data_IF_424513646193
#
_entry.id   IF_424513646193
#
_cell.length_a   1.000
_cell.length_b   1.000
_cell.length_c   1.000
_cell.angle_alpha   90.00
_cell.angle_beta   90.00
_cell.angle_gamma   90.00
#
_symmetry.space_group_name_H-M   'P 1'
#
loop_
_entity.id
_entity.type
_entity.pdbx_description
1 polymer ?
#
# COMPACT_ATOMS: atom_id res chain seq x y z
N UNK A 1 5.63 22.14 14.25
CA UNK A 1 5.45 20.68 15.50
C UNK A 1 4.68 19.77 14.61
N UNK A 2 5.60 18.56 15.30
CA UNK A 2 5.17 17.17 14.67
C UNK A 2 3.99 17.23 15.37
N UNK A 3 2.50 16.50 14.26
CA UNK A 3 1.38 16.09 14.80
C UNK A 3 1.23 14.76 15.17
N UNK A 4 1.53 14.43 16.35
CA UNK A 4 1.41 13.10 16.97
C UNK A 4 0.17 12.46 16.25
N UNK A 5 0.02 11.41 16.02
CA UNK A 5 -1.22 10.83 15.90
C UNK A 5 -2.22 10.39 17.46
N UNK A 6 -3.64 10.86 17.37
CA UNK A 6 -4.66 11.52 18.20
C UNK A 6 -4.92 10.21 18.92
N UNK A 7 -4.99 10.35 20.51
CA UNK A 7 -5.09 9.49 21.30
C UNK A 7 -6.59 8.48 21.09
N UNK A 8 -7.50 9.22 20.44
CA UNK A 8 -8.84 8.35 20.51
C UNK A 8 -8.18 7.81 19.15
N UNK A 9 -7.68 8.26 18.06
CA UNK A 9 -6.97 7.23 16.76
C UNK A 9 -6.56 5.94 17.11
N UNK A 10 -5.46 5.62 18.17
CA UNK A 10 -4.80 4.87 19.02
C UNK A 10 -5.88 3.64 19.97
N UNK A 11 -6.74 4.40 19.92
CA UNK A 11 -7.99 3.74 21.10
C UNK A 11 -8.57 2.83 20.20
N UNK A 12 -9.16 3.61 19.13
CA UNK A 12 -9.75 3.07 17.95
C UNK A 12 -9.32 1.73 17.75
N UNK A 13 -7.52 1.86 17.30
CA UNK A 13 -6.82 0.93 16.96
C UNK A 13 -6.85 -0.19 17.65
N UNK A 14 -6.99 -0.01 18.84
CA UNK A 14 -7.06 -1.31 19.94
C UNK A 14 -8.22 -1.60 20.16
N UNK A 15 -9.24 -1.15 19.73
CA UNK A 15 -10.85 -1.35 20.03
C UNK A 15 -11.05 -2.07 18.97
N UNK A 16 -10.83 -2.11 17.37
CA UNK A 16 -11.05 -2.58 16.46
C UNK A 16 -10.18 -4.03 16.33
N UNK A 17 -8.93 -3.93 17.02
CA UNK A 17 -8.07 -4.79 17.21
C UNK A 17 -8.41 -6.14 18.31
N UNK A 18 -9.45 -5.68 19.01
CA UNK A 18 -9.57 -6.63 20.31
C UNK A 18 -10.73 -6.78 19.23
N UNK A 19 -11.72 -6.63 18.80
CA UNK A 19 -12.96 -6.94 18.40
C UNK A 19 -12.98 -8.17 17.44
N UNK A 20 -12.14 -7.56 16.58
CA UNK A 20 -11.26 -8.53 15.10
C UNK A 20 -10.78 -9.59 15.84
N UNK A 21 -10.26 -9.30 16.75
CA UNK A 21 -9.64 -10.92 17.29
C UNK A 21 -10.31 -11.77 17.94
N UNK A 22 -11.95 -11.43 18.22
CA UNK A 22 -12.87 -11.97 19.43
C UNK A 22 -14.17 -12.21 18.73
N UNK A 23 -14.43 -11.71 17.25
CA UNK A 23 -15.46 -11.50 16.34
C UNK A 23 -15.20 -11.44 15.09
N UNK A 24 -14.49 -12.10 14.44
CA UNK A 24 -13.78 -11.27 13.16
C UNK A 24 -15.20 -11.63 11.78
N UNK A 25 -15.99 -12.38 12.30
CA UNK A 25 -17.12 -12.66 11.03
C UNK A 25 -17.53 -11.36 11.16
N UNK A 26 -18.42 -10.54 12.33
CA UNK A 26 -18.65 -9.39 12.47
C UNK A 26 -18.16 -8.28 11.66
N UNK A 27 -16.89 -8.19 12.03
CA UNK A 27 -15.80 -6.93 11.26
C UNK A 27 -16.08 -7.38 9.87
N UNK A 28 -15.85 -8.27 9.16
CA UNK A 28 -15.78 -8.80 8.22
C UNK A 28 -17.18 -8.72 7.32
N UNK A 29 -18.27 -8.84 8.13
CA UNK A 29 -19.54 -8.61 7.75
C UNK A 29 -19.97 -7.09 7.71
N UNK A 30 -19.34 -6.16 8.20
CA UNK A 30 -19.43 -4.95 8.24
C UNK A 30 -18.82 -4.64 7.14
N UNK A 31 -17.33 -4.71 6.96
CA UNK A 31 -16.78 -4.40 5.78
C UNK A 31 -17.33 -5.07 4.53
N UNK A 32 -18.12 -5.96 4.53
CA UNK A 32 -18.80 -6.30 2.86
C UNK A 32 -20.15 -5.65 2.98
N UNK A 33 -20.33 -4.70 3.81
CA UNK A 33 -21.86 -4.03 3.81
C UNK A 33 -20.76 -2.76 3.36
N UNK A 34 -20.25 -2.41 3.88
CA UNK A 34 -18.85 -1.49 3.12
C UNK A 34 -19.02 -1.49 1.60
N UNK A 35 -18.14 -2.67 1.07
CA UNK A 35 -18.25 -2.76 -0.07
C UNK A 35 -18.75 -2.57 -1.05
N UNK A 36 -20.15 -2.95 -0.52
CA UNK A 36 -21.40 -3.29 -1.26
C UNK A 36 -21.93 -1.42 -1.61
N UNK A 37 -21.85 -0.64 -0.23
CA UNK A 37 -21.89 0.65 -0.33
C UNK A 37 -21.67 1.17 -1.32
N UNK A 38 -19.60 1.48 -1.59
CA UNK A 38 -18.98 1.78 -2.25
C UNK A 38 -18.84 1.02 -3.73
N UNK A 39 -19.67 0.36 -4.47
CA UNK A 39 -19.75 -0.51 -5.23
C UNK A 39 -18.83 -1.54 -5.27
N UNK A 40 -18.28 -1.83 -4.60
CA UNK A 40 -16.98 -3.09 -4.70
C UNK A 40 -18.13 -4.65 -4.74
N UNK A 41 -18.64 -5.22 -5.78
CA UNK A 41 -19.32 -6.03 -5.46
C UNK A 41 -18.43 -7.61 -5.79
N UNK A 42 -16.75 -7.66 -5.95
CA UNK A 42 -16.92 -8.73 -6.00
C UNK A 42 -15.34 -8.42 -5.67
N UNK A 43 -14.74 -9.65 -5.75
CA UNK A 43 -12.93 -9.75 -4.60
C UNK A 43 -11.90 -8.98 -6.08
N UNK A 44 -11.30 -8.04 -5.53
CA UNK A 44 -10.35 -7.47 -6.13
C UNK A 44 -8.86 -7.53 -6.09
N UNK A 45 -8.11 -7.78 -6.47
CA UNK A 45 -6.58 -8.01 -5.79
C UNK A 45 -5.85 -6.58 -6.34
N UNK A 46 -5.14 -5.82 -6.03
CA UNK A 46 -4.17 -5.05 -6.49
C UNK A 46 -3.00 -5.50 -5.67
N UNK A 47 -1.78 -4.92 -6.22
CA UNK A 47 -0.16 -5.61 -5.87
C UNK A 47 0.25 -4.71 -6.22
N UNK A 48 1.14 -4.64 -5.41
CA UNK A 48 2.11 -2.64 -5.00
C UNK A 48 3.47 -3.36 -4.51
N UNK A 49 4.18 -2.42 -4.79
CA UNK A 49 5.86 -3.02 -4.43
C UNK A 49 6.26 -1.64 -3.93
N UNK A 50 6.86 -1.00 -2.60
CA UNK A 50 7.99 -0.33 -2.29
C UNK A 50 8.79 -0.31 -2.23
N UNK A 51 9.51 0.48 -3.43
CA UNK A 51 10.58 0.40 -3.84
C UNK A 51 11.50 1.11 -2.86
N UNK A 52 12.44 0.72 -1.75
CA UNK A 52 12.82 1.72 -0.95
C UNK A 52 14.49 2.12 -1.07
N UNK A 53 15.27 1.01 -1.56
CA UNK A 53 16.54 1.07 -1.64
C UNK A 53 17.10 0.40 -3.07
N UNK A 54 18.08 0.74 -3.46
CA UNK A 54 18.33 0.38 -4.82
C UNK A 54 18.61 -1.70 -4.82
N UNK A 55 18.28 -1.81 -4.29
CA UNK A 55 18.72 -3.77 -4.46
C UNK A 55 17.18 -3.67 -4.68
N UNK A 56 16.06 -3.05 -4.31
CA UNK A 56 14.64 -3.36 -4.72
C UNK A 56 14.79 -3.20 -6.26
N UNK A 57 15.17 -1.95 -6.82
CA UNK A 57 15.61 -1.82 -8.25
C UNK A 57 16.08 -2.70 -8.65
N UNK A 58 17.47 -3.42 -7.80
CA UNK A 58 18.06 -4.66 -8.64
C UNK A 58 17.13 -5.97 -9.16
N UNK A 59 16.16 -5.89 -8.34
CA UNK A 59 15.26 -7.05 -8.36
C UNK A 59 13.57 -7.11 -9.26
N UNK A 60 13.04 -5.35 -8.75
CA UNK A 60 11.73 -5.50 -9.44
C UNK A 60 11.36 -5.93 -10.60
N UNK A 61 12.33 -5.51 -11.61
CA UNK A 61 11.90 -6.40 -12.95
C UNK A 61 11.73 -8.08 -13.22
N UNK A 62 12.54 -8.49 -12.26
CA UNK A 62 12.23 -10.17 -11.80
C UNK A 62 11.20 -10.28 -11.38
N UNK A 63 10.45 -9.69 -10.31
CA UNK A 63 9.85 -9.77 -9.43
C UNK A 63 8.21 -9.42 -10.60
N UNK A 64 8.19 -8.35 -10.90
CA UNK A 64 7.15 -8.01 -12.57
C UNK A 64 7.14 -9.29 -13.55
N UNK A 65 8.26 -9.65 -13.74
CA UNK A 65 8.12 -10.75 -14.36
C UNK A 65 6.68 -12.38 -14.16
N UNK A 66 7.26 -11.89 -12.97
CA UNK A 66 6.91 -13.13 -11.88
C UNK A 66 4.83 -12.67 -11.99
N UNK A 67 4.72 -11.71 -11.97
CA UNK A 67 3.37 -11.06 -12.05
C UNK A 67 2.32 -11.50 -13.26
N UNK A 68 3.32 -10.99 -14.14
CA UNK A 68 3.18 -11.09 -15.80
C UNK A 68 2.71 -12.32 -15.87
N UNK A 69 3.13 -13.90 -15.17
CA UNK A 69 2.55 -15.03 -15.21
C UNK A 69 1.48 -15.01 -14.65
N UNK A 70 1.37 -14.85 -13.46
CA UNK A 70 0.48 -14.60 -12.97
C UNK A 70 -0.99 -13.62 -13.35
N UNK A 71 -0.57 -13.34 -14.87
CA UNK A 71 -1.74 -11.96 -14.90
C UNK A 71 -2.34 -10.89 -13.96
N UNK A 72 -1.23 -10.55 -13.13
CA UNK A 72 -1.30 -9.58 -12.23
C UNK A 72 -0.56 -7.83 -12.56
N UNK A 73 -1.22 -7.10 -13.05
CA UNK A 73 -0.68 -6.01 -13.30
C UNK A 73 -0.05 -5.76 -12.27
N UNK A 74 1.53 -4.98 -12.52
CA UNK A 74 2.42 -4.06 -10.92
C UNK A 74 1.84 -2.37 -11.09
N UNK A 75 1.87 -2.61 -9.58
CA UNK A 75 1.89 -1.06 -9.34
C UNK A 75 3.32 -1.19 -8.34
N UNK A 76 4.04 0.23 -9.11
CA UNK A 76 5.54 0.20 -8.24
C UNK A 76 5.13 1.82 -7.25
N UNK A 77 6.15 1.83 -6.18
CA UNK A 77 6.00 3.22 -5.52
C UNK A 77 7.17 3.28 -5.48
N UNK A 78 8.00 4.65 -5.57
CA UNK A 78 9.53 4.51 -6.05
C UNK A 78 9.63 6.00 -5.27
N UNK A 79 10.78 6.34 -4.13
CA UNK A 79 10.95 7.50 -4.00
C UNK A 79 11.83 8.08 -5.42
N UNK A 80 11.51 9.48 -5.15
CA UNK A 80 12.29 9.94 -7.00
C UNK A 80 13.31 10.16 -6.74
N UNK A 81 14.09 10.11 -5.93
CA UNK A 81 15.67 9.95 -5.52
C UNK A 81 16.15 8.56 -6.63
N UNK A 82 15.47 7.69 -5.76
CA UNK A 82 15.53 6.00 -5.97
C UNK A 82 15.58 6.35 -7.74
N UNK A 83 14.30 6.66 -8.09
CA UNK A 83 13.54 6.46 -9.68
C UNK A 83 14.66 7.47 -10.28
N UNK A 84 15.30 8.37 -10.44
CA UNK A 84 16.40 8.62 -11.12
C UNK A 84 17.62 8.04 -11.25
N UNK A 85 17.93 7.30 -10.12
CA UNK A 85 19.31 6.30 -10.36
C UNK A 85 18.52 5.04 -11.17
N UNK A 86 17.79 4.56 -10.91
CA UNK A 86 17.04 3.62 -11.78
C UNK A 86 16.23 3.78 -12.97
N UNK A 87 16.71 5.24 -13.82
CA UNK A 87 14.99 5.64 -14.54
C UNK A 87 15.11 4.76 -15.79
N UNK A 88 16.58 4.23 -16.38
CA UNK A 88 16.20 3.08 -17.19
C UNK A 88 15.13 1.67 -17.05
N UNK A 89 15.01 1.33 -15.52
CA UNK A 89 14.33 -0.01 -14.86
C UNK A 89 13.30 0.45 -15.32
N UNK A 90 12.94 1.40 -14.57
CA UNK A 90 11.14 2.18 -14.49
C UNK A 90 11.08 2.61 -15.68
N UNK A 91 11.58 3.03 -16.61
CA UNK A 91 10.92 3.37 -18.23
C UNK A 91 10.85 1.97 -19.11
N UNK A 92 11.71 1.17 -18.57
CA UNK A 92 10.87 -0.07 -19.07
C UNK A 92 9.42 -0.94 -18.33
N UNK A 93 9.75 -0.37 -17.22
CA UNK A 93 8.19 -1.39 -16.66
C UNK A 93 7.30 -0.44 -17.03
N UNK A 94 7.20 0.82 -17.37
CA UNK A 94 6.44 1.91 -17.14
C UNK A 94 5.85 1.57 -19.23
N UNK A 95 6.84 0.67 -19.81
CA UNK A 95 6.56 0.67 -21.23
C UNK A 95 6.28 -0.84 -21.36
N UNK A 96 6.06 -1.73 -19.98
CA UNK A 96 5.61 -2.71 -20.16
C UNK A 96 4.32 -2.46 -19.69
N UNK A 97 3.82 -1.81 -19.34
CA UNK A 97 2.58 -1.42 -18.62
C UNK A 97 2.02 -1.29 -17.09
N UNK A 98 3.38 -0.94 -16.18
CA UNK A 98 3.23 -1.03 -14.63
C UNK A 98 2.59 0.33 -14.59
N UNK A 99 2.18 0.37 -13.20
CA UNK A 99 1.50 1.54 -13.00
C UNK A 99 2.46 2.27 -11.96
N UNK A 100 2.65 3.84 -11.68
CA UNK A 100 3.56 4.00 -10.82
C UNK A 100 2.78 5.32 -9.99
N UNK A 101 3.30 5.01 -8.48
CA UNK A 101 2.68 5.85 -7.71
C UNK A 101 3.57 6.88 -7.26
N UNK A 102 3.26 8.07 -6.89
CA UNK A 102 4.51 9.06 -6.17
C UNK A 102 4.85 8.42 -5.02
N UNK A 103 5.63 8.54 -4.24
CA UNK A 103 6.66 7.86 -3.09
C UNK A 103 7.32 8.89 -2.40
N UNK A 104 7.10 10.15 -2.77
CA UNK A 104 7.76 11.43 -2.07
C UNK A 104 8.86 11.59 -2.79
N UNK A 105 9.84 12.43 -2.89
CA UNK A 105 11.48 12.48 -3.19
C UNK A 105 12.22 12.11 -2.92
N UNK A 106 12.89 11.96 -1.17
CA UNK A 106 13.75 11.66 -1.06
C UNK A 106 13.56 10.11 -0.01
N UNK A 107 15.15 9.34 -0.97
CA UNK A 107 15.15 8.03 -0.39
C UNK A 107 14.53 8.36 1.80
N UNK A 108 13.55 7.39 1.74
CA UNK A 108 13.54 7.51 3.02
C UNK A 108 13.75 6.13 3.99
N UNK A 109 15.02 6.01 3.23
CA UNK A 109 15.53 4.25 4.22
C UNK A 109 17.22 4.88 3.87
N UNK A 110 17.93 4.23 4.81
CA UNK A 110 19.28 4.44 5.09
C UNK A 110 20.06 2.80 5.77
N UNK A 111 21.13 3.11 4.83
CA UNK A 111 22.20 1.78 4.96
C UNK A 111 22.14 1.85 6.43
N UNK A 112 22.43 0.98 7.15
CA UNK A 112 23.07 0.94 9.03
C UNK A 112 24.19 0.18 8.90
N UNK A 113 25.69 0.51 8.23
CA UNK A 113 26.48 -0.07 8.48
C UNK A 113 26.65 -0.92 9.90
N UNK A 114 26.57 -0.86 11.17
CA UNK A 114 26.72 -1.76 12.04
C UNK A 114 25.52 -2.58 11.93
N UNK A 115 24.32 -2.64 11.39
CA UNK A 115 23.49 -3.37 11.59
C UNK A 115 23.48 -4.34 10.41
N UNK A 116 24.13 -3.83 8.99
CA UNK A 116 24.23 -4.19 7.56
C UNK A 116 23.02 -4.28 7.01
N UNK A 117 21.94 -3.70 7.61
CA UNK A 117 20.50 -3.70 6.91
C UNK A 117 20.20 -1.94 7.18
N UNK A 118 18.87 -1.86 5.84
CA UNK A 118 18.48 -0.48 5.90
C UNK A 118 17.60 -0.34 7.07
N UNK A 119 17.16 0.62 7.36
CA UNK A 119 16.71 1.50 8.38
C UNK A 119 15.92 2.58 7.66
N UNK A 120 14.16 2.67 8.51
CA UNK A 120 13.49 3.85 8.17
C UNK A 120 14.03 4.87 8.85
N UNK A 121 14.03 5.97 7.96
CA UNK A 121 14.25 7.84 7.58
C UNK A 121 13.43 8.50 7.49
N UNK A 122 13.21 9.92 7.64
CA UNK A 122 12.55 10.51 6.88
C UNK A 122 11.09 10.48 7.18
N UNK A 123 10.53 10.48 8.09
CA UNK A 123 9.43 10.33 8.55
C UNK A 123 8.09 11.33 8.83
N UNK A 124 6.88 11.60 7.77
CA UNK A 124 6.39 12.37 7.73
C UNK A 124 5.54 12.86 8.79
N UNK A 125 5.35 12.39 10.02
CA UNK A 125 4.56 13.01 11.27
C UNK A 125 5.59 13.19 12.15
N UNK A 126 7.04 13.44 11.52
CA UNK A 126 7.70 13.89 12.52
C UNK A 126 8.47 14.87 12.05
N UNK A 127 7.94 15.73 10.62
CA UNK A 127 8.78 16.86 9.91
C UNK A 127 7.52 17.72 9.87
N UNK A 128 8.43 18.97 9.78
CA UNK A 128 7.76 19.90 9.13
C UNK A 128 6.81 19.83 8.20
N UNK A 129 5.86 20.53 7.91
CA UNK A 129 4.75 20.39 6.82
C UNK A 129 4.95 20.81 5.27
N UNK A 130 6.08 21.61 5.55
CA UNK A 130 6.91 22.24 4.36
C UNK A 130 7.69 21.69 3.92
N UNK A 131 8.24 20.66 4.86
CA UNK A 131 9.18 20.05 4.54
C UNK A 131 8.36 18.59 3.42
N UNK A 132 7.84 18.00 4.22
CA UNK A 132 6.72 17.25 3.43
C UNK A 132 5.58 17.43 2.29
N UNK A 133 5.45 18.82 1.89
CA UNK A 133 5.06 19.21 0.76
C UNK A 133 6.44 19.06 -0.58
N UNK A 134 6.91 19.69 -0.14
CA UNK A 134 8.12 19.78 -1.25
C UNK A 134 8.82 18.25 -1.58
N UNK A 135 8.66 17.63 -0.44
CA UNK A 135 9.18 15.91 -0.82
C UNK A 135 7.96 15.37 -1.80
N UNK A 136 6.67 15.58 -1.66
CA UNK A 136 5.86 15.13 -2.64
C UNK A 136 5.48 15.73 -3.67
N UNK A 137 5.66 16.79 -3.66
CA UNK A 137 5.85 17.64 -4.98
C UNK A 137 6.89 17.28 -6.04
N UNK A 138 8.50 16.93 -5.15
CA UNK A 138 9.33 16.70 -5.54
C UNK A 138 9.72 15.46 -6.61
N UNK A 139 8.74 13.88 -5.62
CA UNK A 139 8.39 12.89 -5.79
C UNK A 139 7.54 12.92 -7.07
N UNK A 140 6.29 13.69 -7.44
CA UNK A 140 5.35 14.08 -8.81
C UNK A 140 6.47 14.17 -9.64
N UNK A 141 7.15 15.22 -9.46
CA UNK A 141 8.12 15.95 -10.77
C UNK A 141 9.05 14.38 -11.00
N UNK A 142 9.75 13.71 -10.01
CA UNK A 142 10.28 12.83 -10.83
C UNK A 142 9.88 11.44 -11.64
N UNK A 143 8.35 11.38 -11.02
CA UNK A 143 7.53 10.52 -12.25
C UNK A 143 7.32 11.07 -13.31
N UNK A 144 7.14 12.05 -13.69
CA UNK A 144 6.85 12.66 -14.89
C UNK A 144 7.80 12.66 -15.78
N UNK A 145 8.90 13.02 -14.83
CA UNK A 145 10.48 13.15 -15.69
C UNK A 145 10.85 11.83 -16.40
N UNK A 146 10.65 11.03 -15.37
CA UNK A 146 11.40 9.23 -15.49
C UNK A 146 10.58 8.81 -16.35
N UNK A 147 9.20 8.49 -16.21
CA UNK A 147 8.19 8.25 -16.44
C UNK A 147 7.41 8.68 -17.75
N UNK A 148 7.42 9.31 -18.10
CA UNK A 148 6.94 10.71 -19.29
C UNK A 148 5.24 10.63 -19.00
N UNK A 149 4.63 10.30 -17.87
CA UNK A 149 3.33 10.76 -17.60
C UNK A 149 3.37 11.16 -15.82
N UNK A 150 2.30 11.57 -15.35
CA UNK A 150 1.75 12.06 -14.20
C UNK A 150 1.26 10.68 -13.26
N UNK A 151 1.97 10.39 -11.71
CA UNK A 151 1.94 9.56 -11.54
C UNK A 151 0.15 9.27 -10.99
N UNK A 152 0.09 7.70 -11.42
CA UNK A 152 -1.57 7.53 -10.81
C UNK A 152 -2.25 7.49 -9.64
N UNK A 153 -1.31 7.75 -8.75
CA UNK A 153 -1.70 8.31 -7.07
C UNK A 153 -0.20 8.24 -6.30
N UNK A 154 -0.52 8.18 -5.04
CA UNK A 154 0.30 8.52 -3.64
C UNK A 154 0.12 7.48 -2.95
N UNK A 155 1.85 6.86 -2.60
CA UNK A 155 1.74 6.55 -1.25
C UNK A 155 2.44 6.94 -0.28
N UNK A 156 2.33 7.03 1.02
CA UNK A 156 3.07 7.62 2.05
C UNK A 156 4.07 6.95 2.16
N UNK A 157 5.52 7.60 2.55
CA UNK A 157 6.35 6.91 3.65
C UNK A 157 6.26 6.14 4.41
N UNK A 158 6.81 4.77 5.18
CA UNK A 158 6.01 4.63 6.22
C UNK A 158 4.40 3.99 6.75
N UNK A 159 4.20 3.23 6.38
CA UNK A 159 2.46 2.98 6.95
C UNK A 159 2.88 2.85 8.54
N UNK A 160 1.63 3.68 9.24
CA UNK A 160 1.32 3.95 10.83
C UNK A 160 1.86 4.85 10.98
N UNK A 161 2.59 6.16 9.98
CA UNK A 161 2.53 7.48 10.20
C UNK A 161 1.78 7.83 8.92
N UNK A 162 1.10 9.29 9.37
CA UNK A 162 -0.08 10.47 8.73
C UNK A 162 -1.21 9.71 8.87
N UNK A 163 -1.58 8.83 9.62
CA UNK A 163 -2.46 8.43 9.94
C UNK A 163 -4.22 9.49 10.76
N UNK A 164 -3.16 10.05 11.04
CA UNK A 164 -4.71 11.42 12.10
C UNK A 164 -5.70 11.92 10.54
N UNK A 165 -6.79 12.44 11.33
CA UNK A 165 -7.65 12.89 10.37
C UNK A 165 -6.53 14.18 9.72
N UNK A 166 -6.10 14.88 11.07
CA UNK A 166 -5.80 16.57 10.14
C UNK A 166 -4.16 16.33 9.76
N UNK A 167 -3.11 14.78 9.57
CA UNK A 167 -2.11 14.53 8.50
C UNK A 167 -2.68 14.25 7.29
N UNK A 168 -3.65 13.39 7.19
CA UNK A 168 -4.54 13.39 5.78
C UNK A 168 -5.01 13.97 5.36
N UNK A 169 -5.67 15.22 6.02
CA UNK A 169 -6.36 16.29 5.12
C UNK A 169 -5.11 17.14 4.57
N UNK A 170 -4.10 17.18 5.57
CA UNK A 170 -3.07 18.06 4.85
C UNK A 170 -2.69 17.37 3.58
N UNK A 171 -2.27 16.02 3.70
CA UNK A 171 -1.56 15.24 2.66
C UNK A 171 -2.83 15.28 1.53
N UNK A 172 -4.02 15.39 1.55
CA UNK A 172 -4.32 14.91 0.72
C UNK A 172 -5.00 16.09 -0.18
N UNK A 173 -4.67 17.25 0.94
CA UNK A 173 -4.31 19.12 0.59
C UNK A 173 -3.83 19.25 -0.72
N UNK A 174 -1.98 18.51 -0.17
CA UNK A 174 -1.17 18.69 -1.53
C UNK A 174 -1.78 17.96 -2.24
N UNK A 175 -1.80 16.29 -2.32
CA UNK A 175 -2.48 15.67 -3.49
C UNK A 175 -3.40 16.62 -4.71
N UNK A 176 -4.24 17.02 -4.17
CA UNK A 176 -5.45 17.40 -4.99
C UNK A 176 -4.42 18.84 -5.51
N UNK A 177 -3.74 19.33 -5.00
CA UNK A 177 -3.10 20.50 -6.03
C UNK A 177 -1.96 20.19 -6.67
N UNK A 178 -1.56 18.83 -6.92
CA UNK A 178 -0.76 18.50 -8.05
C UNK A 178 -1.88 17.61 -8.87
N UNK A 179 -2.97 17.61 -8.61
CA UNK A 179 -4.40 16.91 -9.63
C UNK A 179 -4.38 15.50 -8.86
N UNK A 180 -3.70 14.87 -7.92
CA UNK A 180 -3.83 13.37 -7.44
C UNK A 180 -4.58 12.98 -6.99
N UNK A 181 -5.71 12.05 -7.73
CA UNK A 181 -6.85 11.85 -7.20
C UNK A 181 -7.00 10.41 -6.25
N UNK A 182 -5.66 10.05 -6.24
CA UNK A 182 -5.61 8.50 -5.58
C UNK A 182 -4.48 8.55 -4.25
N UNK A 183 -5.07 7.89 -3.27
CA UNK A 183 -4.30 7.64 -2.37
C UNK A 183 -4.26 6.01 -2.20
N UNK A 184 -3.05 5.30 -1.68
CA UNK A 184 -3.03 4.08 -0.57
C UNK A 184 -2.32 4.19 0.05
N UNK A 185 -2.37 5.18 1.27
CA UNK A 185 -1.32 5.41 2.31
C UNK A 185 -1.68 5.03 3.65
N UNK A 186 -2.95 4.60 3.69
CA UNK A 186 -3.70 4.57 5.06
C UNK A 186 -4.09 3.11 5.26
N UNK A 187 -3.52 2.75 6.56
CA UNK A 187 -3.80 1.53 7.37
C UNK A 187 -5.42 0.63 7.28
N UNK A 188 -4.99 -0.59 7.44
CA UNK A 188 -6.43 -1.32 7.68
C UNK A 188 -7.29 -0.90 8.18
N UNK A 189 -7.66 -0.32 9.61
CA UNK A 189 -8.15 0.66 10.35
C UNK A 189 -8.72 1.09 9.40
N UNK A 190 -8.51 1.74 8.47
CA UNK A 190 -9.79 3.06 7.86
C UNK A 190 -10.34 1.93 6.48
N UNK A 191 -10.07 0.86 6.26
CA UNK A 191 -10.66 -0.03 5.62
C UNK A 191 -12.20 -0.76 6.28
N UNK A 192 -11.71 -1.31 7.26
CA UNK A 192 -12.47 -1.54 8.06
C UNK A 192 -14.00 -0.21 9.09
N UNK A 193 -13.39 0.39 8.92
CA UNK A 193 -13.67 2.53 9.40
C UNK A 193 -15.16 2.48 8.27
N UNK A 194 -14.23 2.38 7.10
CA UNK A 194 -14.63 3.70 5.91
C UNK A 194 -15.14 2.68 4.39
N UNK A 195 -14.59 1.84 4.42
CA UNK A 195 -14.52 1.04 3.17
C UNK A 195 -13.43 0.83 2.62
N UNK A 196 -13.19 -0.29 1.20
CA UNK A 196 -12.28 -0.88 0.69
C UNK A 196 -12.00 0.49 0.14
N UNK A 197 -12.68 0.93 -0.83
CA UNK A 197 -12.70 2.64 -0.70
C UNK A 197 -13.30 3.70 -0.42
N UNK A 198 -12.59 4.61 -0.30
CA UNK A 198 -13.43 5.82 0.32
C UNK A 198 -12.76 7.53 0.16
N UNK A 199 -13.25 8.19 -0.12
CA UNK A 199 -13.35 9.32 -0.52
C UNK A 199 -13.64 10.33 0.76
N UNK A 200 -12.77 11.26 1.19
CA UNK A 200 -12.64 11.75 2.96
C UNK A 200 -12.19 13.32 2.69
N UNK A 201 -11.79 13.56 1.90
CA UNK A 201 -10.87 14.98 1.96
C UNK A 201 -10.72 15.30 -0.17
N UNK A 202 -11.59 14.84 -0.30
CA UNK A 202 -11.10 15.24 -1.96
C UNK A 202 -9.62 14.44 -2.80
N UNK A 203 -9.69 13.25 -2.25
CA UNK A 203 -8.69 11.90 -2.65
C UNK A 203 -9.44 10.75 -2.33
N UNK A 204 -9.26 10.11 -3.79
CA UNK A 204 -10.14 8.44 -3.21
C UNK A 204 -8.80 7.67 -2.46
N UNK A 205 -8.86 7.19 -1.34
CA UNK A 205 -8.31 6.56 -0.65
C UNK A 205 -8.32 4.68 -0.47
N UNK A 206 -7.58 3.77 -0.95
CA UNK A 206 -7.29 2.76 -0.89
C UNK A 206 -6.63 2.37 -0.19
N UNK A 207 -7.09 1.39 1.22
CA UNK A 207 -6.40 1.15 2.69
C UNK A 207 -5.63 -0.32 2.28
N UNK A 208 -4.54 -0.75 2.42
CA UNK A 208 -3.93 -1.49 2.66
C UNK A 208 -4.33 -2.90 3.17
N UNK A 209 -4.23 -3.67 2.75
CA UNK A 209 -4.65 -5.03 3.61
C UNK A 209 -4.50 -5.26 4.82
N UNK A 210 -5.34 -5.61 5.65
CA UNK A 210 -4.72 -6.45 7.07
C UNK A 210 -4.83 -7.97 7.30
N UNK A 211 -3.98 -8.53 8.14
CA UNK A 211 -4.03 -10.03 9.03
C UNK A 211 -5.83 -10.14 8.91
N UNK A 212 -5.63 -11.79 8.57
CA UNK A 212 -6.97 -12.37 8.66
C UNK A 212 -7.41 -12.55 9.82
N UNK A 213 -6.52 -12.71 10.22
CA UNK A 213 -6.97 -12.91 12.44
C UNK A 213 -6.57 -11.57 13.01
N UNK A 214 -5.86 -10.39 12.40
CA UNK A 214 -5.75 -9.58 13.05
C UNK A 214 -6.10 -8.43 12.48
N UNK A 215 -6.80 -8.24 12.22
CA UNK A 215 -7.53 -7.25 10.83
C UNK A 215 -6.68 -5.50 10.38
N UNK A 216 -6.54 -5.28 11.85
CA UNK A 216 -5.76 -3.65 11.88
C UNK A 216 -4.47 -3.46 12.20
N UNK A 217 -4.32 -5.19 11.64
CA UNK A 217 -2.55 -5.28 11.71
C UNK A 217 -2.10 -4.99 10.43
N UNK A 218 -1.19 -4.11 9.59
CA UNK A 218 -0.89 -4.57 8.32
C UNK A 218 -0.21 -5.79 7.69
N UNK A 219 -0.76 -6.52 6.61
CA UNK A 219 -0.42 -7.48 6.00
C UNK A 219 0.99 -7.60 5.34
N UNK A 220 2.39 -7.40 5.60
CA UNK A 220 3.52 -6.68 5.16
C UNK A 220 4.32 -7.69 5.05
N UNK A 221 5.26 -7.65 4.08
CA UNK A 221 6.27 -8.34 4.02
C UNK A 221 8.03 -7.63 5.00
N UNK A 222 7.87 -7.04 5.44
CA UNK A 222 8.58 -6.42 6.08
C UNK A 222 8.95 -7.21 7.61
N UNK A 223 7.48 -7.50 8.10
CA UNK A 223 7.19 -7.77 9.59
C UNK A 223 7.60 -9.24 9.27
N UNK A 224 7.36 -10.13 8.28
CA UNK A 224 7.34 -11.43 8.13
C UNK A 224 8.95 -12.30 7.31
N UNK A 225 9.32 -11.08 6.63
CA UNK A 225 10.48 -11.84 5.46
C UNK A 225 11.86 -11.11 6.18
N UNK A 226 12.16 -9.59 6.85
CA UNK A 226 13.01 -8.88 6.96
C UNK A 226 13.27 -8.13 8.17
N UNK A 227 12.32 -7.95 9.03
CA UNK A 227 12.40 -7.26 10.14
C UNK A 227 13.73 -8.40 10.84
N UNK A 228 15.14 -7.62 11.43
CA UNK A 228 15.89 -8.21 12.48
C UNK A 228 15.32 -8.72 13.54
N UNK A 229 14.44 -8.22 14.13
CA UNK A 229 13.56 -8.72 15.45
C UNK A 229 12.60 -9.52 15.07
N UNK A 230 12.37 -9.66 14.04
CA UNK A 230 10.72 -11.03 13.69
C UNK A 230 10.19 -11.29 14.42
N UNK A 231 8.98 -11.34 15.07
CA UNK A 231 8.01 -11.98 15.79
C UNK A 231 7.15 -12.84 14.77
N UNK A 232 7.43 -12.69 13.58
CA UNK A 232 6.57 -13.61 12.71
C UNK A 232 7.36 -14.09 11.25
N UNK A 233 7.13 -15.28 10.59
CA UNK A 233 7.78 -15.80 9.95
C UNK A 233 7.11 -15.71 8.71
N UNK A 234 7.78 -15.70 7.67
CA UNK A 234 6.90 -16.09 6.55
C UNK A 234 5.50 -17.25 5.99
N UNK A 235 5.80 -17.90 7.11
CA UNK A 235 4.75 -19.32 7.13
C UNK A 235 2.90 -18.53 8.25
N UNK A 236 3.84 -17.30 9.30
CA UNK A 236 2.70 -16.67 9.78
C UNK A 236 2.32 -15.70 8.58
N UNK A 237 3.01 -15.13 7.54
CA UNK A 237 2.45 -14.56 6.40
C UNK A 237 1.06 -15.51 5.98
N UNK A 238 1.39 -16.57 5.41
CA UNK A 238 1.00 -17.76 4.59
C UNK A 238 -0.32 -17.69 5.30
N UNK A 239 -0.69 -17.79 6.52
CA UNK A 239 -1.14 -18.35 7.20
C UNK A 239 -2.54 -16.80 7.36
N UNK A 240 -1.73 -15.79 7.70
CA UNK A 240 -2.62 -14.75 7.91
C UNK A 240 -3.09 -14.25 6.56
N UNK A 241 -2.71 -14.38 5.52
CA UNK A 241 -3.17 -14.24 3.88
C UNK A 241 -4.21 -15.04 3.79
N UNK A 242 -4.22 -16.38 4.09
CA UNK A 242 -4.95 -17.54 3.64
C UNK A 242 -6.55 -17.26 4.53
N UNK A 243 -6.50 -16.90 5.68
CA UNK A 243 -7.12 -16.31 6.95
C UNK A 243 -7.86 -15.13 6.48
N UNK A 244 -7.68 -14.66 5.42
CA UNK A 244 -8.13 -13.15 5.12
C UNK A 244 -8.78 -13.52 3.58
N UNK A 245 -7.91 -14.49 2.93
CA UNK A 245 -8.93 -14.62 1.55
C UNK A 245 -9.78 -15.41 1.97
N UNK A 246 -10.00 -16.41 2.88
CA UNK A 246 -11.26 -16.78 3.52
C UNK A 246 -12.38 -16.09 3.51
N UNK A 247 -12.38 -15.33 4.94
CA UNK A 247 -12.98 -14.43 5.06
C UNK A 247 -13.58 -13.38 4.18
N UNK A 248 -12.57 -13.19 2.94
CA UNK A 248 -13.23 -12.10 2.15
C UNK A 248 -13.91 -13.20 0.85
N UNK A 249 -13.56 -14.11 0.90
CA UNK A 249 -14.81 -15.12 -0.15
C UNK A 249 -15.81 -15.45 0.62
N UNK A 250 -15.81 -15.61 1.78
CA UNK A 250 -17.26 -15.93 2.46
C UNK A 250 -18.15 -14.60 2.39
N UNK A 251 -17.30 -13.06 2.36
CA UNK A 251 -18.19 -12.33 2.68
C UNK A 251 -18.65 -12.05 0.76
N UNK A 252 -18.06 -12.19 -0.17
CA UNK A 252 -18.31 -12.00 -1.34
C UNK A 252 -17.85 -11.16 -2.64
N UNK A 253 -17.02 -10.18 -1.38
CA UNK A 253 -16.97 -8.88 -1.83
C UNK A 253 -15.48 -8.12 -1.19
N UNK A 254 -14.83 -7.74 -1.33
CA UNK A 254 -13.50 -7.08 -0.59
C UNK A 254 -12.79 -6.24 -2.23
N UNK A 255 -11.61 -5.96 -1.61
CA UNK A 255 -10.09 -5.53 -2.08
C UNK A 255 -8.81 -5.94 -1.41
N UNK A 256 -7.92 -7.07 -2.04
CA UNK A 256 -6.75 -7.40 -1.36
C UNK A 256 -5.62 -6.34 -2.14
N UNK A 257 -5.76 -5.27 -1.20
CA UNK A 257 -4.36 -4.31 -1.18
C UNK A 257 -3.55 -4.86 -0.82
N UNK A 258 -2.17 -5.53 -0.95
CA UNK A 258 -1.10 -5.96 -1.04
C UNK A 258 -0.05 -5.19 -1.56
N UNK A 259 0.84 -5.38 -0.59
CA UNK A 259 1.91 -4.34 -0.63
C UNK A 259 2.83 -5.22 -0.26
N UNK A 260 4.46 -5.32 -0.90
CA UNK A 260 5.11 -5.79 -0.84
C UNK A 260 7.12 -4.96 -0.88
N UNK A 261 8.04 -5.15 -0.25
CA UNK A 261 9.47 -4.78 -1.03
C UNK A 261 9.86 -5.86 -1.71
N UNK A 262 10.49 -5.61 -3.08
CA UNK A 262 10.84 -6.27 -3.99
C UNK A 262 11.71 -7.30 -3.39
N UNK A 263 12.69 -6.44 -2.35
CA UNK A 263 14.24 -7.42 -1.98
C UNK A 263 13.77 -8.35 -1.28
N UNK A 264 12.22 -8.47 -0.65
CA UNK A 264 11.91 -9.60 1.03
C UNK A 264 11.79 -10.40 0.02
N UNK A 265 10.62 -10.68 -1.50
CA UNK A 265 10.28 -11.30 -1.56
C UNK A 265 10.45 -11.95 -3.18
N UNK A 266 11.63 -11.46 -3.73
CA UNK A 266 12.19 -12.06 -5.19
C UNK A 266 12.18 -13.69 -5.23
N UNK A 267 12.53 -14.23 -4.08
CA UNK A 267 13.16 -15.56 -4.08
C UNK A 267 12.37 -16.32 -2.93
N UNK A 268 11.20 -15.28 -2.74
CA UNK A 268 10.07 -16.28 -1.67
C UNK A 268 8.88 -17.12 -2.39
N UNK A 269 9.03 -18.25 -2.55
CA UNK A 269 7.87 -18.65 -3.57
C UNK A 269 6.38 -18.64 -2.51
N UNK A 270 6.83 -18.49 -1.60
CA UNK A 270 5.19 -18.65 -0.75
C UNK A 270 4.56 -17.39 -0.54
N UNK A 271 5.58 -16.16 -0.92
CA UNK A 271 4.44 -15.15 -1.55
C UNK A 271 3.79 -15.45 -2.71
N UNK A 272 4.46 -15.69 -3.59
CA UNK A 272 3.74 -15.89 -5.30
C UNK A 272 2.78 -16.91 -5.06
N UNK A 273 2.58 -17.95 -4.46
CA UNK A 273 2.13 -18.76 -4.18
C UNK A 273 0.90 -18.41 -3.29
N UNK A 274 0.79 -17.50 -2.19
CA UNK A 274 -0.34 -16.40 -2.31
C UNK A 274 -1.20 -15.77 -3.51
N UNK A 275 -0.49 -14.92 -4.50
CA UNK A 275 -0.69 -14.55 -5.08
C UNK A 275 -1.25 -14.99 -6.08
N UNK A 276 -0.80 -16.19 -6.29
CA UNK A 276 -1.74 -17.36 -7.30
C UNK A 276 -3.16 -17.91 -6.51
N UNK A 277 -3.13 -18.04 -5.50
CA UNK A 277 -4.43 -18.69 -4.90
C UNK A 277 -5.57 -17.59 -5.05
N UNK A 278 -5.08 -15.89 -5.02
CA UNK A 278 -5.43 -14.82 -4.51
C UNK A 278 -6.20 -14.43 -6.16
N UNK A 279 -5.19 -14.55 -6.83
CA UNK A 279 -5.87 -14.49 -8.30
C UNK A 279 -6.23 -15.23 -8.88
N UNK A 280 -6.81 -16.16 -8.88
CA UNK A 280 -7.57 -17.70 -8.94
C UNK A 280 -8.84 -16.99 -8.63
N UNK A 281 -9.36 -16.25 -7.47
CA UNK A 281 -11.24 -16.03 -7.13
C UNK A 281 -11.53 -14.56 -7.34
N UNK A 282 -10.31 -13.47 -7.33
CA UNK A 282 -10.12 -12.02 -6.89
C UNK A 282 -9.42 -11.67 -8.37
N UNK A 283 -10.26 -10.71 -9.06
CA UNK A 283 -10.24 -10.48 -10.24
C UNK A 283 -8.35 -8.73 -9.82
N UNK A 284 -7.59 -8.93 -10.69
CA UNK A 284 -6.55 -8.89 -10.51
C UNK A 284 -6.56 -7.17 -11.41
N UNK A 285 -6.00 -5.95 -10.37
CA UNK A 285 -6.32 -4.60 -11.30
C UNK A 285 -5.21 -3.89 -10.72
N UNK A 286 -4.99 -2.68 -11.24
CA UNK A 286 -4.04 -1.21 -10.86
C UNK A 286 -4.73 -0.82 -10.00
N UNK A 287 -4.56 0.20 -9.42
CA UNK A 287 -5.40 1.15 -8.70
C UNK A 287 -6.44 1.94 -9.08
N UNK A 288 -5.64 2.64 -10.57
CA UNK A 288 -6.52 3.56 -11.55
C UNK A 288 -7.66 2.10 -11.87
N UNK A 289 -7.11 1.38 -12.33
CA UNK A 289 -8.07 0.13 -12.82
C UNK A 289 -9.25 -0.23 -11.66
N UNK A 290 -9.03 -0.17 -10.33
CA UNK A 290 -10.06 -0.25 -9.22
C UNK A 290 -10.87 0.73 -9.35
N UNK A 291 -10.64 2.07 -9.08
CA UNK A 291 -11.13 3.16 -9.05
C UNK A 291 -12.56 3.43 -10.98
N UNK A 292 -11.79 3.09 -11.97
CA UNK A 292 -12.75 3.34 -12.88
C UNK A 292 -13.95 1.93 -13.03
N UNK A 293 -13.69 1.04 -12.19
CA UNK A 293 -14.65 -0.10 -12.23
C UNK A 293 -15.93 0.55 -10.84
N UNK A 294 -15.44 1.56 -10.19
CA UNK A 294 -16.60 2.03 -8.87
C UNK A 294 -17.27 3.16 -9.27
N UNK A 295 -18.77 3.01 -9.08
CA UNK A 295 -19.65 4.12 -9.62
C UNK A 295 -18.90 4.81 -8.46
N UNK A 296 -19.09 6.18 -9.17
CA UNK A 296 -18.90 7.58 -8.54
C UNK A 296 -17.87 8.35 -8.35
N UNK A 297 -16.48 7.17 -8.58
CA UNK A 297 -14.78 7.44 -8.84
C UNK A 297 -14.15 8.33 -10.20
N UNK A 298 -15.40 8.57 -11.15
CA UNK A 298 -15.04 9.13 -12.25
C UNK A 298 -15.07 10.71 -12.37
N UNK A 299 -15.16 11.21 -11.61
CA UNK A 299 -15.72 12.94 -11.36
C UNK A 299 -14.19 13.32 -10.04
#
# INVERSE_FOLDING_TARGET
>A
MPVLASAAHRWLERAYGWVGRRRPDQVFQRYAALCRASGVDRLYLVVSFDCDTPEDLQVVEAVCGRLADLRIPPVLAIPGELMRQGAEVCRRLASAGAEFLNHGNVQHTRFDQALGTYRSCFFYDQLPAEVVRRDIVGGDAAVRDVVGRPAAGFRAPHFGTCQSPHQLRFLHGVLRELGCRLSSSTTPLYGWRYGPVFNRFGVWEVPVAGMGTRPTSVLDTWSCFAAPERRLTPDDYVREAEALLAQLVRAGCGVLNCYADPIHIHREERFFDVLRRWSAVAQAVTYTGLLERLPGCHD
#
